data_IF_915499330587
#
_entry.id   IF_915499330587
#
_cell.length_a   1.000
_cell.length_b   1.000
_cell.length_c   1.000
_cell.angle_alpha   90.00
_cell.angle_beta   90.00
_cell.angle_gamma   90.00
#
_symmetry.space_group_name_H-M   'P 1'
#
loop_
_entity.id
_entity.type
_entity.pdbx_description
1 polymer ?
#
# COMPACT_ATOMS: atom_id res chain seq x y z
N UNK A 1 -9.48 -0.54 28.94
CA UNK A 1 -9.49 -0.26 27.99
C UNK A 1 -8.58 -0.47 26.57
N UNK A 2 -7.98 -1.40 26.59
CA UNK A 2 -7.11 -1.77 25.72
C UNK A 2 -7.23 -3.00 24.65
N UNK A 3 -8.51 -3.83 25.02
CA UNK A 3 -9.01 -4.57 23.52
C UNK A 3 -10.43 -3.80 22.94
N UNK A 4 -10.78 -2.89 23.52
CA UNK A 4 -11.94 -1.62 22.74
C UNK A 4 -10.73 -1.27 21.53
N UNK A 5 -9.78 -0.61 21.99
CA UNK A 5 -8.77 0.42 21.21
C UNK A 5 -7.95 -0.86 20.42
N UNK A 6 -7.35 -1.81 20.20
CA UNK A 6 -7.20 -2.99 19.71
C UNK A 6 -7.90 -3.27 18.27
N UNK A 7 -9.20 -3.63 18.74
CA UNK A 7 -10.46 -3.69 17.79
C UNK A 7 -10.38 -2.64 16.58
N UNK A 8 -10.75 -1.25 17.12
CA UNK A 8 -10.85 0.25 16.24
C UNK A 8 -9.51 0.14 15.51
N UNK A 9 -8.30 0.27 16.15
CA UNK A 9 -6.81 0.10 15.19
C UNK A 9 -7.00 -1.07 13.58
N UNK A 10 -7.24 -1.91 14.06
CA UNK A 10 -7.33 -3.23 13.33
C UNK A 10 -8.20 -2.70 12.57
N UNK A 11 -9.59 -2.66 12.81
CA UNK A 11 -10.89 -2.14 11.81
C UNK A 11 -10.00 -0.57 11.07
N UNK A 12 -9.57 0.00 11.25
CA UNK A 12 -9.20 1.62 10.85
C UNK A 12 -7.89 1.23 10.05
N UNK A 13 -6.97 0.43 10.08
CA UNK A 13 -5.70 -0.60 9.34
C UNK A 13 -6.57 -0.93 8.41
N UNK A 14 -7.45 -2.24 8.34
CA UNK A 14 -8.41 -2.75 7.36
C UNK A 14 -8.68 -1.91 6.50
N UNK A 15 -9.38 -1.06 6.82
CA UNK A 15 -9.98 -0.26 5.77
C UNK A 15 -8.85 0.63 4.79
N UNK A 16 -7.84 1.43 5.37
CA UNK A 16 -7.04 1.85 4.67
C UNK A 16 -5.78 0.88 3.74
N UNK A 17 -5.42 -0.36 4.37
CA UNK A 17 -4.72 -1.14 3.47
C UNK A 17 -5.82 -1.99 2.56
N UNK A 18 -7.04 -2.29 2.42
CA UNK A 18 -7.76 -2.92 2.09
C UNK A 18 -7.62 -2.60 0.39
N UNK A 19 -7.49 -1.19 -0.29
CA UNK A 19 -7.71 -1.10 -1.25
C UNK A 19 -6.74 -1.34 -2.00
N UNK A 20 -5.36 -1.02 -1.78
CA UNK A 20 -3.73 -1.58 -2.05
C UNK A 20 -3.70 -2.24 -2.43
N UNK A 21 -3.83 -3.00 -1.42
CA UNK A 21 -3.98 -4.82 -1.21
C UNK A 21 -5.10 -5.40 -2.35
N UNK A 22 -6.20 -4.63 -2.28
CA UNK A 22 -6.61 -5.34 -3.23
C UNK A 22 -6.36 -5.49 -5.33
N UNK A 23 -5.58 -4.42 -5.00
CA UNK A 23 -4.91 -4.04 -6.58
C UNK A 23 -3.69 -4.73 -7.03
N UNK A 24 -2.88 -4.71 -5.61
CA UNK A 24 -1.75 -5.88 -6.40
C UNK A 24 -1.95 -7.06 -6.28
N UNK A 25 -3.61 -8.00 -5.87
CA UNK A 25 -4.19 -8.99 -5.87
C UNK A 25 -4.85 -9.08 -7.16
N UNK A 26 -5.01 -7.86 -7.57
CA UNK A 26 -5.65 -8.07 -8.73
C UNK A 26 -3.94 -7.93 -10.21
N UNK A 27 -3.51 -7.42 -9.69
CA UNK A 27 -1.91 -7.81 -10.79
C UNK A 27 -1.26 -8.98 -10.59
N UNK A 28 -1.59 -9.68 -9.25
CA UNK A 28 -0.94 -11.13 -9.08
C UNK A 28 -2.01 -11.89 -9.80
N UNK A 29 -3.17 -11.61 -9.75
CA UNK A 29 -4.00 -12.89 -10.38
C UNK A 29 -3.96 -12.55 -12.02
N UNK A 30 -3.46 -11.46 -12.74
CA UNK A 30 -3.15 -11.65 -13.69
C UNK A 30 -1.92 -11.97 -14.69
N UNK A 31 -1.05 -11.85 -13.33
CA UNK A 31 0.33 -12.19 -13.73
C UNK A 31 -0.04 -13.91 -13.67
N UNK A 32 -0.72 -14.06 -12.84
CA UNK A 32 -0.68 -16.12 -13.27
C UNK A 32 -1.13 -16.20 -14.33
N UNK A 33 -2.23 -15.70 -14.59
CA UNK A 33 -3.16 -16.00 -15.82
C UNK A 33 -2.34 -16.40 -16.83
N UNK A 34 -0.87 -15.07 -17.36
CA UNK A 34 0.18 -15.30 -17.88
C UNK A 34 0.91 -15.84 -17.88
N UNK A 35 0.56 -17.09 -17.04
CA UNK A 35 1.68 -18.19 -16.56
C UNK A 35 3.42 -17.42 -16.14
N UNK A 36 3.39 -16.14 -15.41
CA UNK A 36 4.46 -15.54 -14.62
C UNK A 36 4.37 -15.25 -13.47
N UNK A 37 5.51 -15.84 -12.52
CA UNK A 37 5.51 -15.23 -11.33
C UNK A 37 5.49 -13.88 -10.95
N UNK A 38 4.60 -13.08 -10.80
CA UNK A 38 5.51 -11.91 -10.34
C UNK A 38 5.70 -11.76 -8.50
N UNK A 39 7.19 -11.95 -8.55
CA UNK A 39 7.93 -11.80 -7.27
C UNK A 39 8.21 -10.27 -7.10
N UNK A 40 8.48 -9.78 -7.72
CA UNK A 40 8.42 -7.90 -7.80
C UNK A 40 7.55 -7.52 -7.55
N UNK A 41 6.06 -7.99 -6.95
CA UNK A 41 4.86 -7.32 -6.44
C UNK A 41 5.42 -6.69 -5.39
N UNK A 42 5.81 -7.17 -4.33
CA UNK A 42 6.14 -6.52 -3.05
C UNK A 42 7.36 -5.60 -3.40
N UNK A 43 8.22 -5.03 -4.35
CA UNK A 43 9.30 -4.09 -4.52
C UNK A 43 8.35 -2.84 -5.06
N UNK A 44 7.35 -2.97 -6.06
CA UNK A 44 6.37 -2.34 -6.69
C UNK A 44 5.73 -1.30 -5.74
N UNK A 45 5.59 -2.11 -4.74
CA UNK A 45 4.61 -1.33 -3.61
C UNK A 45 5.79 -0.73 -2.56
N UNK A 46 6.66 -1.20 -1.94
CA UNK A 46 7.61 -0.38 -1.28
C UNK A 46 8.39 0.45 -1.99
N UNK A 47 8.47 0.31 -3.58
CA UNK A 47 9.10 1.83 -4.38
C UNK A 47 7.85 3.13 -4.71
N UNK A 48 6.83 2.66 -4.46
CA UNK A 48 5.62 3.48 -4.18
C UNK A 48 5.46 3.87 -2.66
N UNK A 49 5.56 3.26 -1.66
CA UNK A 49 5.64 3.78 -0.43
C UNK A 49 6.87 4.43 -0.32
N UNK A 50 8.17 4.62 -0.41
CA UNK A 50 9.33 5.15 -0.65
C UNK A 50 9.12 6.54 -1.52
N UNK A 51 8.69 6.03 -2.63
CA UNK A 51 8.35 7.74 -3.49
C UNK A 51 7.68 8.57 -2.34
N UNK A 52 6.03 8.21 -2.17
CA UNK A 52 5.25 9.06 -1.54
C UNK A 52 6.57 9.70 0.11
N UNK A 53 6.86 8.88 0.63
CA UNK A 53 7.85 9.52 1.84
C UNK A 53 8.90 10.27 1.37
N UNK A 54 9.60 10.09 0.12
CA UNK A 54 10.89 10.84 -0.13
C UNK A 54 10.18 12.21 -0.68
N UNK A 55 8.72 11.94 -1.52
CA UNK A 55 8.11 13.35 -1.76
C UNK A 55 7.70 14.44 -0.45
N UNK A 56 7.06 13.90 0.23
CA UNK A 56 6.48 14.26 1.59
C UNK A 56 7.20 14.72 2.41
N UNK A 57 8.53 14.14 2.46
CA UNK A 57 9.77 15.05 3.30
C UNK A 57 10.24 15.74 2.38
N UNK A 58 10.63 15.65 1.22
CA UNK A 58 11.69 16.78 0.22
C UNK A 58 10.90 18.31 0.15
N UNK A 59 9.48 17.72 -0.23
CA UNK A 59 8.77 18.97 -0.76
C UNK A 59 7.94 19.51 0.94
N UNK A 60 7.89 18.94 1.85
CA UNK A 60 7.11 19.21 2.51
C UNK A 60 5.60 19.57 2.99
N UNK A 61 5.10 18.39 2.15
CA UNK A 61 3.78 18.64 1.69
C UNK A 61 3.18 17.42 1.25
N UNK A 62 2.69 16.98 2.27
CA UNK A 62 1.56 15.64 2.16
C UNK A 62 1.02 15.43 0.81
N UNK A 63 0.29 16.74 0.34
CA UNK A 63 -0.41 16.18 -1.23
C UNK A 63 0.60 16.02 -2.23
N UNK A 64 2.20 16.53 -2.18
CA UNK A 64 2.69 16.01 -3.45
C UNK A 64 3.28 14.56 -3.06
N UNK A 65 3.24 14.40 -1.18
CA UNK A 65 3.81 12.85 -1.28
C UNK A 65 2.86 11.79 -1.50
N UNK A 66 1.27 12.01 -1.37
CA UNK A 66 -0.18 11.37 -1.24
C UNK A 66 0.23 11.28 -3.45
N UNK A 67 0.44 12.17 -4.12
CA UNK A 67 0.49 12.19 -5.49
C UNK A 67 1.62 11.22 -6.05
N UNK A 68 2.77 10.77 -5.12
CA UNK A 68 3.67 10.65 -6.01
C UNK A 68 3.76 8.99 -4.86
N UNK A 69 2.99 8.58 -4.58
CA UNK A 69 2.34 7.40 -3.52
C UNK A 69 2.07 6.02 -4.70
#
# INVERSE_FOLDING_TARGET
MDFFNAIVQVLDSTIRLSVPLLLACLAGLYSERAGVFDIGLEGKMLVGAFAGAAAASVFHSAYLGLGMA
#
